data_IF_348640810074
#
_entry.id   IF_348640810074
#
_cell.length_a   1.000
_cell.length_b   1.000
_cell.length_c   1.000
_cell.angle_alpha   90.00
_cell.angle_beta   90.00
_cell.angle_gamma   90.00
#
_symmetry.space_group_name_H-M   'P 1'
#
loop_
_entity.id
_entity.type
_entity.pdbx_description
1 polymer ?
#
# COMPACT_ATOMS: atom_id res chain seq x y z
N UNK A 1 21.84 -18.07 5.45
CA UNK A 1 21.31 -16.76 5.82
C UNK A 1 20.91 -15.84 4.36
N UNK A 2 19.71 -15.54 4.32
CA UNK A 2 19.21 -15.07 3.04
C UNK A 2 20.02 -13.48 2.80
N UNK A 3 20.74 -13.44 1.66
CA UNK A 3 20.99 -11.96 1.70
C UNK A 3 20.72 -10.42 2.66
N UNK A 4 21.23 -9.65 3.01
CA UNK A 4 20.64 -8.02 3.46
C UNK A 4 19.80 -7.77 2.46
N UNK A 5 18.43 -7.00 2.51
CA UNK A 5 17.97 -6.78 1.66
C UNK A 5 17.37 -7.45 0.53
N UNK A 6 17.37 -8.89 0.77
CA UNK A 6 16.28 -9.89 0.44
C UNK A 6 14.99 -10.00 0.61
N UNK A 7 14.24 -9.08 2.36
CA UNK A 7 13.19 -8.99 2.26
C UNK A 7 12.02 -8.22 1.00
N UNK A 8 12.68 -6.82 0.84
CA UNK A 8 12.43 -5.72 -0.31
C UNK A 8 11.90 -6.76 -1.50
N UNK A 9 13.18 -7.83 -1.90
CA UNK A 9 12.43 -8.17 -2.67
C UNK A 9 11.89 -9.18 -3.37
N UNK A 10 11.48 -10.22 -1.84
CA UNK A 10 10.60 -11.30 -1.70
C UNK A 10 8.97 -11.30 -0.99
N UNK A 11 9.31 -10.11 -0.38
CA UNK A 11 8.14 -9.81 0.46
C UNK A 11 7.01 -8.88 -0.47
N UNK A 12 5.68 -8.77 -0.70
CA UNK A 12 4.68 -8.85 -1.16
C UNK A 12 4.07 -7.15 -0.75
N UNK A 13 4.70 -7.33 0.39
CA UNK A 13 4.12 -6.12 1.32
C UNK A 13 5.24 -4.93 0.93
N UNK A 14 6.63 -5.29 0.83
CA UNK A 14 7.61 -4.30 0.71
C UNK A 14 7.42 -3.76 -0.97
N UNK A 15 7.04 -5.05 -1.93
CA UNK A 15 6.83 -4.88 -2.78
C UNK A 15 5.28 -3.89 -3.99
N UNK A 16 4.77 -3.10 -3.01
CA UNK A 16 3.98 -1.97 -3.48
C UNK A 16 2.42 -1.70 -2.02
N UNK A 17 2.47 -2.90 -1.45
CA UNK A 17 1.41 -2.52 -0.82
C UNK A 17 1.62 -1.64 0.50
N UNK A 18 2.97 -1.68 1.22
CA UNK A 18 3.05 -0.49 1.61
C UNK A 18 2.89 0.69 1.54
N UNK A 19 3.79 0.56 0.03
CA UNK A 19 3.83 2.16 -0.72
C UNK A 19 1.97 2.64 -0.90
N UNK A 20 1.43 1.92 -1.18
CA UNK A 20 0.14 2.30 -2.12
C UNK A 20 -0.73 2.72 -0.38
N UNK A 21 -0.39 1.98 0.48
CA UNK A 21 -1.35 2.34 2.00
C UNK A 21 -0.91 4.02 2.19
N UNK A 22 0.60 3.98 2.38
CA UNK A 22 1.36 4.78 2.61
C UNK A 22 0.55 6.12 1.93
N UNK A 23 0.42 5.89 0.94
CA UNK A 23 -0.05 7.42 -0.70
C UNK A 23 -1.71 7.79 -0.08
N UNK A 24 -2.27 6.77 -0.07
CA UNK A 24 -3.75 6.88 0.74
C UNK A 24 -3.73 7.93 2.16
N UNK A 25 -3.30 7.31 2.95
CA UNK A 25 -2.95 7.88 4.46
C UNK A 25 -2.65 9.59 4.21
N UNK A 26 -0.98 9.78 3.07
CA UNK A 26 -0.95 10.94 3.14
C UNK A 26 -2.34 11.87 2.54
N UNK A 27 -2.52 11.34 1.24
CA UNK A 27 -3.80 12.04 0.42
C UNK A 27 -4.82 11.97 2.03
N UNK A 28 -5.74 11.40 2.53
CA UNK A 28 -6.70 11.66 3.32
C UNK A 28 -6.08 12.90 4.30
N UNK A 29 -4.84 11.93 5.19
CA UNK A 29 -3.99 13.50 5.67
C UNK A 29 -3.96 14.72 5.36
N UNK A 30 -3.86 15.02 4.18
CA UNK A 30 -3.80 15.83 3.54
C UNK A 30 -5.24 16.62 3.17
N UNK A 31 -6.16 16.18 2.74
CA UNK A 31 -7.06 16.27 2.40
C UNK A 31 -8.17 16.80 4.00
N UNK A 32 -8.00 15.91 4.43
CA UNK A 32 -8.74 16.22 6.17
C UNK A 32 -8.13 18.11 6.72
N UNK A 33 -6.18 17.71 6.48
CA UNK A 33 -5.83 19.18 7.48
C UNK A 33 -6.45 20.42 6.45
N UNK A 34 -6.75 20.78 5.50
CA UNK A 34 -7.33 21.48 4.38
C UNK A 34 -9.10 21.91 4.73
N UNK A 35 -9.36 20.53 5.09
CA UNK A 35 -11.02 20.94 5.63
C UNK A 35 -10.73 21.83 6.75
N UNK A 36 -9.65 21.09 7.98
CA UNK A 36 -9.96 22.35 9.45
C UNK A 36 -9.04 23.28 9.28
N UNK A 37 -8.11 23.75 8.19
CA UNK A 37 -7.96 25.02 7.90
C UNK A 37 -8.65 25.78 7.26
N UNK A 38 -10.29 25.80 6.50
CA UNK A 38 -10.89 26.26 6.16
C UNK A 38 -11.96 26.18 6.98
N UNK A 39 -12.20 25.67 8.07
CA UNK A 39 -12.85 25.67 9.85
C UNK A 39 -11.69 26.94 10.83
N UNK A 40 -10.96 26.96 10.26
CA UNK A 40 -10.13 27.67 11.28
C UNK A 40 -9.21 27.25 12.51
N UNK A 41 -9.12 26.33 12.29
CA UNK A 41 -8.47 25.23 13.38
C UNK A 41 -6.76 25.68 13.00
N UNK A 42 -6.70 25.73 14.49
CA UNK A 42 -4.93 26.51 15.10
C UNK A 42 -3.93 25.28 14.58
N UNK A 43 -4.62 24.31 14.44
CA UNK A 43 -3.72 23.14 14.26
C UNK A 43 -4.54 21.71 13.42
N UNK A 44 -4.29 22.26 11.97
CA UNK A 44 -4.60 21.31 11.02
C UNK A 44 -4.19 19.67 10.63
N UNK A 45 -3.22 20.06 11.50
CA UNK A 45 -2.44 18.68 10.69
C UNK A 45 -2.50 17.88 11.80
N UNK A 46 -3.05 18.00 13.54
CA UNK A 46 -2.79 17.06 14.13
C UNK A 46 -3.79 15.55 13.94
N UNK A 47 -3.32 14.85 14.16
CA UNK A 47 -4.23 13.09 14.12
C UNK A 47 -4.01 12.62 15.01
N UNK A 48 -5.10 12.00 16.07
CA UNK A 48 -5.42 11.12 16.25
C UNK A 48 -5.10 9.86 15.86
N UNK A 49 -4.44 9.18 17.00
CA UNK A 49 -4.16 7.44 17.01
C UNK A 49 -5.73 6.98 15.92
N UNK A 50 -6.95 7.17 16.52
CA UNK A 50 -8.20 6.82 16.06
C UNK A 50 -8.48 6.87 14.64
N UNK A 51 -8.15 8.53 14.28
CA UNK A 51 -8.09 8.87 12.62
C UNK A 51 -7.38 7.93 11.84
N UNK A 52 -5.84 8.05 12.26
CA UNK A 52 -5.02 7.27 11.72
C UNK A 52 -4.90 6.28 11.11
N UNK A 53 -6.04 5.24 12.11
CA UNK A 53 -6.36 3.86 11.95
C UNK A 53 -7.61 3.48 11.34
N UNK A 54 -8.43 4.39 11.51
CA UNK A 54 -9.62 4.14 10.20
C UNK A 54 -9.71 4.80 8.99
N UNK A 55 -8.28 5.59 8.70
CA UNK A 55 -7.73 6.13 7.59
C UNK A 55 -7.27 4.82 6.39
N UNK A 56 -6.16 4.31 7.75
CA UNK A 56 -5.34 2.94 7.12
C UNK A 56 -6.47 1.42 7.01
N UNK A 57 -7.52 1.46 7.46
CA UNK A 57 -8.61 0.30 7.35
C UNK A 57 -9.33 0.81 6.03
N UNK A 58 -9.63 2.33 5.86
CA UNK A 58 -10.24 2.25 4.76
C UNK A 58 -9.38 2.51 3.74
N UNK A 59 -8.27 2.61 3.59
CA UNK A 59 -7.37 2.06 2.35
C UNK A 59 -7.01 0.88 2.52
N UNK A 60 -6.94 0.25 3.59
CA UNK A 60 -6.90 -1.46 2.88
C UNK A 60 -8.14 -1.96 2.66
N UNK A 61 -9.39 -1.94 2.32
CA UNK A 61 -10.61 -1.87 1.98
C UNK A 61 -10.44 -1.78 0.73
N UNK A 62 -10.18 -0.44 0.69
CA UNK A 62 -9.97 0.00 -1.35
C UNK A 62 -9.44 -0.90 -1.97
N UNK A 63 -8.22 -1.52 -1.18
CA UNK A 63 -6.52 -2.00 -2.71
C UNK A 63 -7.66 -3.34 -2.44
N UNK A 64 -7.31 -3.10 -4.36
CA UNK A 64 -8.11 -3.99 -5.17
C UNK A 64 -7.74 -5.50 -4.89
N UNK A 65 -8.09 -6.60 -5.03
CA UNK A 65 -7.05 -8.25 -5.40
C UNK A 65 -6.57 -7.67 -6.83
N UNK A 66 -6.60 -7.38 -7.42
CA UNK A 66 -5.71 -6.95 -9.00
C UNK A 66 -4.16 -6.25 -8.55
N UNK A 67 -4.66 -5.11 -7.69
CA UNK A 67 -3.79 -4.65 -7.56
C UNK A 67 -2.35 -5.52 -6.11
N UNK A 68 -3.20 -6.66 -5.58
CA UNK A 68 -2.73 -7.41 -4.73
C UNK A 68 -1.91 -8.52 -5.59
N UNK A 69 -2.70 -9.09 -6.40
CA UNK A 69 -1.46 -9.87 -7.65
C UNK A 69 -0.58 -8.79 -8.37
N UNK A 70 -0.44 -8.08 -8.52
CA UNK A 70 0.16 -7.22 -9.20
C UNK A 70 1.43 -7.19 -8.28
N UNK A 71 1.51 -6.20 -7.22
CA UNK A 71 2.78 -6.28 -5.61
C UNK A 71 3.38 -8.13 -5.44
N UNK A 72 2.01 -9.01 -5.65
CA UNK A 72 2.63 -10.24 -5.23
C UNK A 72 3.63 -10.86 -6.73
N UNK A 73 3.05 -10.50 -7.83
CA UNK A 73 3.82 -11.04 -9.11
C UNK A 73 5.39 -9.72 -9.18
N UNK A 74 5.87 -9.18 -8.59
CA UNK A 74 6.84 -7.89 -8.75
C UNK A 74 7.79 -8.62 -7.53
N UNK A 75 7.22 -9.72 -6.42
CA UNK A 75 7.78 -10.59 -5.39
C UNK A 75 8.12 -11.37 -6.14
N UNK A 76 7.55 -12.37 -7.51
CA UNK A 76 7.87 -13.47 -8.09
C UNK A 76 7.12 -14.22 -7.17
N UNK A 77 5.94 -14.38 -6.87
CA UNK A 77 4.97 -15.31 -6.00
C UNK A 77 4.32 -15.43 -7.10
N UNK A 78 3.84 -14.89 -7.99
CA UNK A 78 2.69 -14.98 -9.13
C UNK A 78 3.69 -15.04 -10.15
N UNK A 79 3.62 -17.03 -10.17
CA UNK A 79 4.43 -17.69 -11.39
C UNK A 79 2.88 -17.96 -11.86
N UNK A 80 2.87 -17.69 -13.89
CA UNK A 80 1.73 -18.16 -14.65
C UNK A 80 2.36 -19.53 -15.10
N UNK A 81 1.99 -20.85 -14.47
CA UNK A 81 2.56 -21.96 -14.76
C UNK A 81 1.87 -22.20 -16.33
N UNK A 82 1.03 -21.55 -16.67
CA UNK A 82 0.23 -21.86 -18.06
C UNK A 82 1.54 -21.46 -19.58
N UNK A 83 2.18 -20.47 -19.06
CA UNK A 83 2.84 -19.85 -19.94
C UNK A 83 4.25 -20.67 -19.86
N UNK A 84 4.55 -21.44 -18.67
CA UNK A 84 6.03 -22.41 -18.64
C UNK A 84 5.86 -23.84 -19.61
N UNK A 85 4.62 -23.76 -20.01
CA UNK A 85 4.06 -24.96 -21.06
C UNK A 85 4.56 -24.87 -22.92
N UNK A 86 4.37 -22.95 -22.71
CA UNK A 86 4.69 -22.61 -23.81
C UNK A 86 6.16 -22.14 -24.12
N UNK A 87 6.82 -22.66 -22.99
CA UNK A 87 8.79 -22.25 -23.04
C UNK A 87 9.27 -23.97 -23.77
N UNK A 88 8.73 -25.24 -23.48
CA UNK A 88 9.13 -25.98 -23.82
C UNK A 88 8.68 -27.26 -25.23
N UNK A 89 7.91 -25.99 -25.80
CA UNK A 89 7.37 -26.67 -27.42
C UNK A 89 8.45 -25.63 -28.30
#
# INVERSE_FOLDING_TARGET
MLPPTTTAVIQPMDQGVIAWLQQRFIAARTQEAALRLLDGDPDPYRISPAEALQWMCDAWDELSKEDIRKYWGHAGLNVDRSAIADLLN
#
